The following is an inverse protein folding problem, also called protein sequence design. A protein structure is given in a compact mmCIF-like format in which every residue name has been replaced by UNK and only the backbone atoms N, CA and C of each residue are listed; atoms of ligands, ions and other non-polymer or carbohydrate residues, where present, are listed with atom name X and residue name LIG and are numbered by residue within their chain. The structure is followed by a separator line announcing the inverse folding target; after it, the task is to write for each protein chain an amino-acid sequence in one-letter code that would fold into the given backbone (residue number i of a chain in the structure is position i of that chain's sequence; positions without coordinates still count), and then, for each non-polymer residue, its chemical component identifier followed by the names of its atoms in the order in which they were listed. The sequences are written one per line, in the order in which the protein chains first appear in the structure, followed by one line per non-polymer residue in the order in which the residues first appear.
data_IF_038274659624
#
_entry.id   IF_038274659624
#
_cell.length_a   1.000
_cell.length_b   1.000
_cell.length_c   1.000
_cell.angle_alpha   90.00
_cell.angle_beta   90.00
_cell.angle_gamma   90.00
#
_symmetry.space_group_name_H-M   'P 1'
#
loop_
_entity.id
_entity.type
_entity.pdbx_description
1 polymer ?
#
# COMPACT_ATOMS: atom_id res chain seq x y z
N UNK A 1 8.72 1.97 -10.42
CA UNK A 1 7.25 2.22 -10.47
C UNK A 1 5.99 1.01 -10.58
N UNK A 2 5.27 1.20 -9.95
CA UNK A 2 3.71 0.37 -10.35
C UNK A 2 3.92 0.55 -11.51
N UNK A 3 2.97 -0.71 -12.08
CA UNK A 3 2.41 -0.83 -13.22
C UNK A 3 1.12 -0.39 -13.14
N UNK A 4 0.30 0.29 -13.83
CA UNK A 4 -1.22 1.01 -13.74
C UNK A 4 -1.66 -0.02 -13.46
N UNK A 5 -1.62 -1.38 -14.23
CA UNK A 5 -2.28 -2.13 -14.99
C UNK A 5 -2.56 -3.09 -13.38
N UNK A 6 -1.25 -3.42 -12.57
CA UNK A 6 -1.29 -4.26 -11.50
C UNK A 6 -2.68 -3.32 -10.51
N UNK A 7 -2.51 -1.90 -10.47
CA UNK A 7 -3.24 -1.53 -9.08
C UNK A 7 -4.33 -1.28 -9.87
N UNK A 8 -5.20 -0.98 -11.39
CA UNK A 8 -6.23 -1.63 -11.34
C UNK A 8 -6.68 -3.23 -11.15
N UNK A 9 -5.99 -3.88 -11.32
CA UNK A 9 -6.46 -5.19 -11.05
C UNK A 9 -6.75 -5.37 -9.28
N UNK A 10 -5.74 -4.68 -8.68
CA UNK A 10 -5.70 -5.20 -7.06
C UNK A 10 -7.22 -4.21 -7.26
N UNK A 11 -7.42 -2.99 -7.30
CA UNK A 11 -8.71 -2.25 -6.93
C UNK A 11 -10.12 -3.05 -7.45
N UNK A 12 -9.98 -4.00 -8.61
CA UNK A 12 -10.80 -4.37 -9.38
C UNK A 12 -11.31 -6.20 -8.16
N UNK A 13 -9.89 -6.54 -7.42
CA UNK A 13 -9.90 -7.64 -6.94
C UNK A 13 -10.82 -7.01 -5.36
N UNK A 14 -10.35 -6.04 -4.98
CA UNK A 14 -11.10 -5.55 -3.81
C UNK A 14 -12.60 -4.72 -4.04
N UNK A 15 -12.90 -4.50 -5.07
CA UNK A 15 -14.42 -4.53 -5.26
C UNK A 15 -15.10 -5.60 -5.18
N UNK A 16 -14.75 -6.75 -6.10
CA UNK A 16 -15.44 -8.10 -6.40
C UNK A 16 -15.27 -8.46 -4.56
N UNK A 17 -14.65 -8.61 -4.16
CA UNK A 17 -14.29 -9.03 -2.32
C UNK A 17 -15.12 -8.30 -1.63
N UNK A 18 -15.66 -7.31 -1.92
CA UNK A 18 -16.55 -5.90 -1.04
C UNK A 18 -17.81 -6.71 -1.53
N UNK A 19 -18.09 -6.89 -2.63
CA UNK A 19 -19.09 -7.93 -3.16
C UNK A 19 -19.60 -8.56 -2.90
N UNK A 20 -19.02 -9.99 -2.64
CA UNK A 20 -18.99 -11.24 -2.12
C UNK A 20 -19.45 -11.23 -0.50
N UNK A 21 -18.41 -10.59 0.11
CA UNK A 21 -18.84 -10.59 1.28
C UNK A 21 -20.47 -10.25 1.82
N UNK A 22 -20.93 -9.24 0.74
CA UNK A 22 -22.43 -8.31 1.37
C UNK A 22 -23.36 -9.79 0.33
N UNK A 23 -22.88 -10.47 -0.16
CA UNK A 23 -23.83 -11.35 -1.06
C UNK A 23 -24.09 -12.75 -0.86
N UNK A 24 -23.40 -13.24 0.14
CA UNK A 24 -22.79 -14.51 0.79
C UNK A 24 -22.50 -14.25 2.25
N UNK A 25 -22.73 -15.45 2.96
CA UNK A 25 -22.48 -15.83 4.29
C UNK A 25 -20.93 -15.71 4.58
N UNK A 26 -20.33 -15.29 4.22
CA UNK A 26 -19.04 -15.20 4.31
C UNK A 26 -18.11 -14.07 5.60
N UNK A 27 -19.30 -13.39 5.67
CA UNK A 27 -19.13 -11.89 6.94
C UNK A 27 -18.27 -12.53 7.67
N UNK A 28 -18.96 -13.63 8.58
CA UNK A 28 -18.52 -14.24 9.86
C UNK A 28 -16.89 -14.64 9.53
N UNK A 29 -16.86 -15.69 8.49
CA UNK A 29 -15.28 -15.63 8.05
C UNK A 29 -14.29 -14.44 7.93
N UNK A 30 -15.05 -13.68 7.58
CA UNK A 30 -14.07 -12.44 6.83
C UNK A 30 -13.68 -11.69 8.71
N UNK A 31 -14.47 -11.77 9.28
CA UNK A 31 -14.19 -11.32 10.72
C UNK A 31 -13.48 -11.99 11.19
N UNK A 32 -13.27 -13.31 11.52
CA UNK A 32 -12.41 -14.22 12.06
C UNK A 32 -10.74 -13.51 11.61
N UNK A 33 -10.40 -13.32 10.24
CA UNK A 33 -9.42 -12.85 9.50
C UNK A 33 -9.08 -11.19 9.71
N UNK A 34 -10.01 -10.65 9.90
CA UNK A 34 -9.88 -9.81 10.52
C UNK A 34 -9.13 -9.67 11.69
N UNK A 35 -9.52 -10.15 12.74
CA UNK A 35 -8.77 -10.42 13.99
C UNK A 35 -7.71 -11.16 13.88
N UNK A 36 -7.39 -11.81 13.14
CA UNK A 36 -5.67 -12.25 12.97
C UNK A 36 -4.77 -11.56 12.08
N UNK A 37 -5.27 -10.24 11.43
CA UNK A 37 -4.45 -9.54 10.58
C UNK A 37 -5.23 -7.83 11.05
N UNK A 38 -5.31 -7.97 12.38
CA UNK A 38 -5.39 -6.65 13.06
C UNK A 38 -4.07 -5.37 13.24
N UNK A 39 -3.11 -5.87 12.35
CA UNK A 39 -2.40 -5.25 12.44
C UNK A 39 -1.69 -4.51 10.73
N UNK A 40 -2.90 -5.04 9.94
CA UNK A 40 -3.18 -4.66 8.39
C UNK A 40 -4.25 -3.47 8.50
N UNK A 41 -3.98 -2.94 7.58
CA UNK A 41 -5.40 -1.69 7.06
C UNK A 41 -6.62 -3.12 6.92
N UNK A 42 -7.64 -2.09 7.24
CA UNK A 42 -8.98 -3.01 6.52
C UNK A 42 -8.96 -3.71 5.43
N UNK A 43 -8.50 -2.37 4.20
CA UNK A 43 -8.35 -2.50 2.85
C UNK A 43 -7.30 -4.04 2.43
N UNK A 44 -6.13 -3.96 2.89
CA UNK A 44 -4.95 -5.10 2.90
C UNK A 44 -5.78 -6.47 3.58
N UNK A 45 -6.62 -6.19 4.83
CA UNK A 45 -6.84 -7.42 5.13
C UNK A 45 -7.94 -8.24 4.38
N UNK A 46 -8.95 -7.60 3.56
CA UNK A 46 -9.70 -7.60 2.65
C UNK A 46 -9.05 -8.26 1.52
N UNK A 47 -7.92 -7.89 1.04
CA UNK A 47 -7.36 -8.60 -0.21
C UNK A 47 -6.67 -9.58 0.28
N UNK A 48 -5.74 -9.62 1.34
CA UNK A 48 -5.38 -10.76 2.18
C UNK A 48 -6.54 -11.88 2.19
N UNK A 49 -7.58 -11.64 2.47
CA UNK A 49 -9.06 -12.57 2.31
C UNK A 49 -9.36 -13.06 0.99
N UNK A 50 -9.36 -12.03 0.07
CA UNK A 50 -9.97 -12.23 -1.37
C UNK A 50 -8.69 -13.58 -1.65
N UNK A 51 -7.53 -13.27 -1.87
CA UNK A 51 -7.07 -14.16 -2.32
C UNK A 51 -6.41 -15.23 -1.56
N UNK A 52 -6.32 -15.48 0.07
CA UNK A 52 -6.06 -16.47 0.47
C UNK A 52 -7.14 -16.63 1.72
N UNK A 53 -7.70 -16.99 1.64
CA UNK A 53 -9.21 -16.82 2.78
C UNK A 53 -8.53 -17.70 3.87
N UNK A 54 -7.40 -18.97 3.72
CA UNK A 54 -7.03 -19.19 4.66
C UNK A 54 -5.73 -18.73 5.33
N UNK A 55 -5.60 -17.69 5.16
CA UNK A 55 -3.98 -17.12 5.32
C UNK A 55 -3.63 -16.83 6.40
N UNK A 56 -3.32 -17.44 7.58
CA UNK A 56 -2.87 -17.04 8.95
C UNK A 56 -1.70 -16.01 9.35
N UNK A 57 -0.35 -16.20 8.91
CA UNK A 57 0.00 -15.24 9.01
C UNK A 57 0.79 -14.42 7.46
N UNK A 58 1.07 -13.60 7.07
CA UNK A 58 1.83 -13.14 6.00
C UNK A 58 3.15 -12.16 6.19
N UNK A 59 3.92 -12.10 5.56
CA UNK A 59 5.00 -11.46 5.43
C UNK A 59 5.89 -11.03 4.12
N UNK A 60 6.65 -10.12 4.08
CA UNK A 60 7.51 -10.00 2.73
C UNK A 60 8.31 -10.84 2.45
N UNK A 61 8.66 -11.29 1.41
CA UNK A 61 9.64 -12.65 0.71
C UNK A 61 11.08 -12.24 1.80
N UNK A 62 11.55 -10.76 1.72
CA UNK A 62 12.48 -10.95 2.38
C UNK A 62 12.36 -10.94 3.77
N UNK A 63 11.33 -10.15 4.52
CA UNK A 63 10.59 -10.45 6.12
C UNK A 63 10.84 -12.17 6.30
N UNK A 64 10.46 -12.47 5.56
CA UNK A 64 10.75 -14.30 5.95
C UNK A 64 11.89 -15.04 6.19
N UNK A 65 12.76 -14.30 5.35
CA UNK A 65 14.15 -15.06 5.55
C UNK A 65 15.18 -14.37 6.32
N UNK A 66 14.81 -13.09 6.67
CA UNK A 66 15.68 -12.18 7.75
C UNK A 66 14.80 -12.17 8.87
N UNK A 67 13.63 -12.57 9.34
CA UNK A 67 13.17 -12.15 10.58
C UNK A 67 12.77 -13.79 11.47
N UNK A 68 12.46 -14.54 10.58
CA UNK A 68 11.83 -15.66 10.83
C UNK A 68 12.72 -16.68 9.91
N UNK A 69 13.42 -16.73 9.68
CA UNK A 69 14.58 -17.75 9.13
C UNK A 69 13.89 -18.84 8.26
N UNK A 70 13.10 -18.16 7.55
CA UNK A 70 11.96 -19.11 6.62
C UNK A 70 12.29 -18.67 4.74
N UNK A 71 11.90 -19.36 3.89
CA UNK A 71 12.44 -19.03 2.84
C UNK A 71 11.02 -19.35 2.05
N UNK A 72 10.13 -18.76 0.77
CA UNK A 72 9.16 -19.11 0.58
C UNK A 72 9.55 -19.66 -0.61
N UNK A 73 8.53 -21.01 -0.96
CA UNK A 73 8.74 -22.04 -1.56
C UNK A 73 9.02 -21.57 -3.03
N UNK A 74 9.50 -22.81 -3.85
CA UNK A 74 10.06 -21.92 -5.00
C UNK A 74 8.74 -22.55 -5.73
N UNK A 75 8.27 -21.34 -6.93
CA UNK A 75 6.82 -21.36 -7.53
C UNK A 75 5.59 -20.87 -6.58
N UNK A 76 5.84 -20.39 -5.83
CA UNK A 76 4.03 -19.75 -5.27
C UNK A 76 4.17 -18.43 -5.79
N UNK A 77 3.14 -17.80 -5.73
CA UNK A 77 2.78 -16.36 -5.90
C UNK A 77 2.10 -15.66 -4.64
N UNK A 78 2.66 -14.63 -4.68
CA UNK A 78 2.58 -13.26 -3.64
C UNK A 78 0.94 -12.81 -4.19
N UNK A 79 0.97 -12.95 -2.42
CA UNK A 79 -1.01 -12.21 -2.14
C UNK A 79 -0.28 -10.81 -2.32
N UNK A 80 -1.11 -10.21 -3.30
CA UNK A 80 -0.91 -8.68 -3.14
C UNK A 80 -1.70 -7.48 -2.37
N UNK A 81 -0.91 -6.55 -1.75
CA UNK A 81 -1.67 -6.07 -0.90
C UNK A 81 -1.05 -4.74 -1.34
N UNK A 82 -1.67 -3.35 -0.52
CA UNK A 82 -0.78 -1.89 -0.94
C UNK A 82 0.00 -1.52 0.14
N UNK A 83 0.84 -1.18 -0.35
CA UNK A 83 2.01 -0.62 1.32
C UNK A 83 2.34 0.88 0.39
N UNK A 84 2.48 1.25 2.23
CA UNK A 84 2.93 2.96 1.59
C UNK A 84 4.11 3.02 1.46
N UNK A 85 4.65 3.99 0.54
CA UNK A 85 5.93 4.51 0.23
C UNK A 85 6.02 5.79 0.26
N UNK A 86 7.08 6.32 0.49
CA UNK A 86 7.27 7.64 0.46
C UNK A 86 7.75 8.54 -0.29
N UNK A 87 7.16 9.40 -1.20
CA UNK A 87 7.67 10.35 -2.29
C UNK A 87 8.29 11.54 -1.63
N UNK A 88 9.04 12.10 -2.42
CA UNK A 88 9.62 13.09 -2.21
C UNK A 88 9.48 13.89 -3.64
N UNK A 89 8.76 15.32 -3.63
CA UNK A 89 8.53 15.86 -5.01
C UNK A 89 8.90 17.55 -4.79
N UNK A 90 10.00 17.80 -6.01
CA UNK A 90 10.21 19.55 -5.69
C UNK A 90 9.31 20.07 -6.62
N UNK A 91 9.01 21.07 -5.64
CA UNK A 91 8.27 22.15 -6.84
C UNK A 91 8.13 23.52 -6.76
N UNK A 92 8.16 24.26 -7.52
CA UNK A 92 8.64 25.33 -7.96
C UNK A 92 6.82 26.43 -7.18
N UNK A 93 7.12 27.08 -5.94
CA UNK A 93 6.03 27.78 -6.08
C UNK A 93 6.31 29.42 -5.39
N UNK A 94 4.96 30.18 -6.05
CA UNK A 94 5.37 31.65 -5.69
C UNK A 94 5.72 31.83 -4.25
N UNK A 95 6.72 32.46 -3.74
CA UNK A 95 7.29 32.85 -2.64
C UNK A 95 6.38 33.73 -2.14
N UNK A 96 5.76 33.82 -0.87
CA UNK A 96 4.61 34.49 -0.39
C UNK A 96 5.73 35.08 0.71
N UNK A 97 5.06 36.50 0.83
CA UNK A 97 5.17 37.23 2.32
C UNK A 97 4.86 36.52 3.53
N UNK A 98 5.19 36.88 4.63
CA UNK A 98 5.17 35.89 5.85
C UNK A 98 3.76 36.54 6.65
N UNK A 99 4.00 38.07 6.10
CA UNK A 99 3.12 38.85 7.10
C UNK A 99 1.82 38.65 5.87
N UNK A 100 2.04 39.51 4.76
CA UNK A 100 0.61 40.20 3.79
C UNK A 100 0.33 38.40 3.37
N UNK A 101 0.68 37.68 3.25
CA UNK A 101 0.64 36.08 2.48
C UNK A 101 0.46 36.67 0.68
N UNK A 102 0.97 37.68 0.26
CA UNK A 102 1.27 38.67 -1.05
C UNK A 102 2.35 37.51 -1.41
N UNK A 103 2.60 37.51 -3.21
CA UNK A 103 3.72 36.83 -3.80
C UNK A 103 4.38 38.11 -3.92
N UNK A 104 5.79 37.73 -3.28
CA UNK A 104 6.81 38.77 -3.56
C UNK A 104 7.18 38.76 -4.88
N UNK A 105 7.57 40.15 -5.12
CA UNK A 105 7.73 40.42 -6.68
C UNK A 105 9.47 40.70 -6.85
N UNK A 106 10.19 40.56 -7.78
CA UNK A 106 11.32 40.79 -7.89
C UNK A 106 11.52 42.66 -8.47
N UNK A 107 13.02 42.90 -8.97
CA UNK A 107 13.24 44.37 -9.40
C UNK A 107 12.24 44.77 -10.58
N UNK A 108 11.80 43.50 -11.40
CA UNK A 108 11.17 43.33 -12.28
C UNK A 108 9.43 43.67 -12.46
N UNK A 109 9.15 43.42 -11.31
CA UNK A 109 7.63 42.97 -11.15
C UNK A 109 6.97 41.62 -11.05
N UNK A 110 7.85 40.72 -11.29
CA UNK A 110 7.64 39.35 -11.76
C UNK A 110 7.60 39.01 -10.51
N UNK A 111 6.64 37.74 -10.21
CA UNK A 111 6.64 36.57 -8.96
C UNK A 111 7.71 35.75 -8.84
N UNK A 112 8.62 36.38 -7.66
CA UNK A 112 9.62 35.08 -7.61
C UNK A 112 8.85 33.52 -7.02
N UNK A 113 10.17 33.01 -7.10
CA UNK A 113 9.67 31.63 -6.91
C UNK A 113 10.29 31.13 -5.77
N UNK A 114 10.17 29.86 -4.99
CA UNK A 114 10.71 29.19 -4.16
C UNK A 114 11.04 27.53 -4.19
N UNK A 115 11.76 26.94 -4.61
CA UNK A 115 11.34 25.65 -4.69
C UNK A 115 10.95 24.96 -3.33
N UNK A 116 9.96 24.07 -3.14
CA UNK A 116 9.32 23.28 -2.11
C UNK A 116 9.30 21.81 -2.42
N UNK A 117 10.19 21.61 -1.05
CA UNK A 117 10.12 19.99 -1.26
C UNK A 117 9.24 19.35 -0.29
N UNK A 118 8.36 18.49 -0.96
CA UNK A 118 7.24 18.01 0.11
C UNK A 118 7.44 16.26 -0.08
N UNK A 119 7.37 15.60 0.79
CA UNK A 119 7.24 14.01 1.08
C UNK A 119 5.77 13.94 1.29
N UNK A 120 5.54 13.03 0.56
CA UNK A 120 4.04 12.38 0.67
C UNK A 120 3.86 10.52 0.83
N UNK A 121 2.83 9.97 0.91
CA UNK A 121 2.47 8.58 0.95
C UNK A 121 1.58 8.43 -0.55
N UNK A 122 2.32 7.40 -1.59
CA UNK A 122 2.12 6.78 -2.09
C UNK A 122 1.65 5.53 -2.25
N UNK A 123 0.69 4.34 -2.69
CA UNK A 123 0.54 3.26 -2.23
C UNK A 123 0.97 2.66 -3.33
N UNK A 124 1.68 1.58 -3.42
CA UNK A 124 2.40 0.62 -4.61
C UNK A 124 1.34 -0.70 -4.06
N UNK A 125 1.45 -1.98 -5.29
CA UNK A 125 1.19 -3.17 -4.98
C UNK A 125 2.76 -3.96 -4.36
N UNK A 126 2.45 -4.61 -3.24
CA UNK A 126 3.76 -5.40 -2.64
C UNK A 126 3.04 -6.87 -2.58
N UNK A 127 4.23 -7.83 -2.84
CA UNK A 127 3.56 -9.25 -2.72
C UNK A 127 4.12 -9.69 -0.96
N UNK A 128 3.12 -10.37 -0.62
CA UNK A 128 3.45 -10.85 1.34
C UNK A 128 3.23 -12.30 0.46
N UNK A 129 3.86 -13.02 1.68
CA UNK A 129 3.25 -14.36 1.46
C UNK A 129 2.92 -15.23 2.66
N UNK A 130 2.23 -16.10 2.69
CA UNK A 130 1.50 -16.94 3.95
C UNK A 130 2.64 -17.70 4.25
N UNK A 131 2.45 -18.26 5.73
CA UNK A 131 3.25 -18.87 6.60
C UNK A 131 3.16 -20.17 5.81
N UNK A 132 1.96 -20.97 4.94
CA UNK A 132 2.08 -21.98 4.33
C UNK A 132 2.63 -22.11 2.76
N UNK A 133 2.98 -20.85 3.06
CA UNK A 133 4.03 -21.00 1.34
C UNK A 133 5.31 -20.46 1.68
N UNK A 134 5.67 -21.40 3.24
CA UNK A 134 7.07 -21.23 3.40
C UNK A 134 7.99 -22.38 3.59
N UNK A 135 8.95 -22.41 3.69
CA UNK A 135 9.58 -23.65 3.76
C UNK A 135 11.14 -23.52 4.97
N UNK A 136 11.39 -24.15 5.60
CA UNK A 136 12.72 -23.68 6.95
C UNK A 136 13.57 -23.80 5.89
N UNK A 137 14.34 -22.59 6.10
CA UNK A 137 15.53 -22.17 5.70
C UNK A 137 16.78 -23.56 6.04
#
# INVERSE_FOLDING_TARGET
MADNSQMKEILAKLDEGVKSLFESDKYAEYLNVMARFHNYSTRNTLLIYTQNPAAQRVAGFVSWKKNFNRSVKKGEHGIKILAPIAVKDVKESAKLDPVTKQPVLDEHGNAMTETVERTFARFTPVSVFDIGQRRVA
#
